data_IF_459971581884
#
_entry.id   IF_459971581884
#
_cell.length_a   1.000
_cell.length_b   1.000
_cell.length_c   1.000
_cell.angle_alpha   90.00
_cell.angle_beta   90.00
_cell.angle_gamma   90.00
#
_symmetry.space_group_name_H-M   'P 1'
#
loop_
_entity.id
_entity.type
_entity.pdbx_description
1 polymer ?
#
# COMPACT_ATOMS: atom_id res chain seq x y z
N UNK A 1 6.65 1.35 15.34
CA UNK A 1 7.43 1.09 16.10
C UNK A 1 8.20 1.77 17.28
N UNK A 2 9.15 2.56 16.67
CA UNK A 2 10.48 2.93 17.67
C UNK A 2 9.49 4.39 18.28
N UNK A 3 8.17 5.04 17.92
CA UNK A 3 8.05 6.08 18.49
C UNK A 3 7.09 5.47 19.82
N UNK A 4 6.76 4.42 19.95
CA UNK A 4 5.75 3.51 20.99
C UNK A 4 7.27 3.23 21.61
N UNK A 5 7.86 2.50 21.48
CA UNK A 5 9.07 1.83 22.12
C UNK A 5 9.84 3.06 22.99
N UNK A 6 10.29 3.99 22.16
CA UNK A 6 10.79 5.42 23.03
C UNK A 6 9.81 6.03 24.13
N UNK A 7 8.01 5.83 23.86
CA UNK A 7 7.26 6.42 24.40
C UNK A 7 7.73 5.65 26.42
N UNK A 8 7.55 4.31 25.79
CA UNK A 8 7.58 3.42 27.02
C UNK A 8 8.92 3.62 27.72
N UNK A 9 9.71 3.76 27.10
CA UNK A 9 11.44 3.92 27.73
C UNK A 9 11.28 5.23 28.28
N UNK A 10 10.81 6.52 27.84
CA UNK A 10 10.79 7.59 28.26
C UNK A 10 9.29 7.67 29.70
N UNK A 11 8.83 6.70 30.23
CA UNK A 11 7.54 6.76 30.37
C UNK A 11 6.21 7.86 30.38
N UNK A 12 6.61 8.24 29.06
CA UNK A 12 5.29 9.38 28.57
C UNK A 12 3.89 8.62 28.75
N UNK A 13 2.99 8.89 29.32
CA UNK A 13 1.69 8.36 29.33
C UNK A 13 0.66 9.32 28.70
N UNK A 14 1.09 10.74 28.08
CA UNK A 14 0.13 11.32 26.53
C UNK A 14 0.30 11.11 25.39
N UNK A 15 1.16 9.66 25.16
CA UNK A 15 1.41 9.57 23.82
C UNK A 15 0.19 8.20 23.75
N UNK A 16 -0.60 8.18 22.31
CA UNK A 16 -0.90 6.76 22.00
C UNK A 16 -1.03 6.25 20.75
N UNK A 17 -1.08 5.09 20.22
CA UNK A 17 -1.27 4.88 18.66
C UNK A 17 -2.62 4.45 18.29
N UNK A 18 -3.00 4.32 17.51
CA UNK A 18 -4.24 3.94 16.32
C UNK A 18 -3.64 3.06 15.60
N UNK A 19 -3.24 1.84 15.39
CA UNK A 19 -2.96 0.47 15.04
C UNK A 19 -3.20 0.37 13.59
N UNK A 20 -3.21 0.78 12.61
CA UNK A 20 -3.73 0.86 11.16
C UNK A 20 -2.82 -0.02 9.88
N UNK A 21 -1.53 -0.70 10.52
CA UNK A 21 -0.53 -1.14 9.60
C UNK A 21 -0.75 -1.94 9.20
N UNK A 22 -0.38 -2.59 7.84
CA UNK A 22 -0.51 -3.97 7.15
C UNK A 22 0.55 -4.29 6.86
N UNK A 23 0.54 -6.02 6.33
CA UNK A 23 1.25 -6.64 6.10
C UNK A 23 0.91 -6.75 4.03
N UNK A 24 2.22 -6.60 3.07
CA UNK A 24 1.34 -6.67 1.77
C UNK A 24 1.85 -8.26 1.42
N UNK A 25 2.08 -9.30 1.98
CA UNK A 25 2.26 -10.66 1.51
C UNK A 25 0.57 -11.06 1.56
N UNK A 26 -0.03 -11.30 2.56
CA UNK A 26 -1.20 -11.46 2.57
C UNK A 26 -2.24 -10.48 1.39
N UNK A 27 -2.11 -9.94 0.97
CA UNK A 27 -2.59 -9.06 0.37
C UNK A 27 -2.54 -9.25 -0.99
N UNK A 28 -1.25 -9.67 -1.30
CA UNK A 28 -1.22 -10.32 -2.89
C UNK A 28 -1.76 -11.44 -2.78
N UNK A 29 -1.44 -12.84 -2.08
CA UNK A 29 -2.79 -13.77 -1.73
C UNK A 29 -3.69 -13.87 -2.09
N UNK A 30 -4.15 -12.79 -1.17
CA UNK A 30 -6.09 -12.79 -1.34
C UNK A 30 -6.64 -11.76 -3.01
N UNK A 31 -5.53 -11.24 -3.43
CA UNK A 31 -5.85 -10.56 -4.66
C UNK A 31 -5.70 -11.69 -5.83
N UNK A 32 -4.62 -12.56 -5.93
CA UNK A 32 -4.58 -13.81 -6.55
C UNK A 32 -5.73 -14.65 -6.57
N UNK A 33 -5.88 -15.15 -5.37
CA UNK A 33 -7.27 -16.00 -5.09
C UNK A 33 -8.50 -15.64 -5.45
N UNK A 34 -8.56 -14.74 -5.94
CA UNK A 34 -10.06 -13.81 -6.55
C UNK A 34 -10.33 -14.62 -8.04
N UNK A 35 -11.64 -14.91 -8.19
CA UNK A 35 -11.74 -15.81 -9.29
C UNK A 35 -11.67 -15.29 -10.20
N UNK A 36 -11.75 -14.08 -10.43
CA UNK A 36 -11.20 -13.37 -12.12
C UNK A 36 -10.16 -12.19 -11.96
N UNK A 37 -9.41 -12.80 -11.12
CA UNK A 37 -8.13 -11.69 -10.86
C UNK A 37 -7.75 -11.61 -12.30
N UNK A 38 -6.96 -10.35 -12.93
CA UNK A 38 -6.32 -10.09 -14.21
C UNK A 38 -5.13 -9.77 -13.81
N UNK A 39 -4.81 -9.45 -12.45
CA UNK A 39 -2.97 -8.93 -12.57
C UNK A 39 -1.94 -10.06 -12.57
N UNK A 40 -0.78 -9.78 -13.17
CA UNK A 40 -0.11 -10.48 -14.06
C UNK A 40 1.21 -10.80 -13.54
N UNK A 41 1.60 -9.83 -12.79
CA UNK A 41 2.83 -9.50 -11.79
C UNK A 41 2.69 -8.38 -10.66
N UNK A 42 3.97 -7.74 -10.01
CA UNK A 42 3.48 -6.92 -9.02
C UNK A 42 5.27 -6.39 -9.24
N UNK A 43 4.90 -5.04 -8.82
CA UNK A 43 6.42 -4.24 -8.23
C UNK A 43 6.17 -3.86 -6.88
N UNK A 44 7.01 -4.75 -6.22
CA UNK A 44 6.75 -4.66 -4.97
C UNK A 44 7.67 -3.27 -4.50
N UNK A 45 6.86 -2.31 -3.47
CA UNK A 45 7.25 -1.15 -3.00
C UNK A 45 8.85 -1.93 -2.06
N UNK A 46 10.24 -0.86 -3.03
CA UNK A 46 11.20 -0.91 -1.88
C UNK A 46 11.57 -0.55 -0.83
N UNK A 47 10.75 0.64 -0.49
CA UNK A 47 10.70 1.30 1.00
C UNK A 47 10.22 0.45 2.09
N UNK A 48 9.21 -0.44 1.86
CA UNK A 48 8.71 -1.43 2.54
C UNK A 48 9.66 -2.82 2.54
N UNK A 49 10.27 -3.29 1.59
CA UNK A 49 11.14 -4.12 1.30
C UNK A 49 12.39 -4.30 2.30
N UNK A 50 12.85 -2.52 2.40
CA UNK A 50 14.21 -2.36 3.07
C UNK A 50 13.97 -2.34 4.48
N UNK A 51 13.10 -2.82 5.12
CA UNK A 51 12.69 -3.13 6.62
C UNK A 51 12.64 -4.80 6.27
N UNK A 52 11.23 -4.97 5.67
CA UNK A 52 10.83 -6.58 5.74
C UNK A 52 11.82 -7.44 5.32
N UNK A 53 13.00 -7.14 4.61
CA UNK A 53 13.27 -7.97 3.08
C UNK A 53 12.05 -8.63 2.47
N UNK A 54 12.63 -9.70 1.20
CA UNK A 54 12.17 -10.42 0.30
C UNK A 54 11.63 -11.69 0.43
N UNK A 55 11.92 -12.24 2.19
CA UNK A 55 11.72 -13.65 1.76
C UNK A 55 10.34 -14.32 1.96
N UNK A 56 9.35 -13.50 2.32
CA UNK A 56 7.97 -13.81 2.14
C UNK A 56 7.27 -13.91 0.22
N UNK A 57 8.13 -13.27 -0.57
CA UNK A 57 7.68 -13.54 -1.96
C UNK A 57 7.85 -15.02 -2.71
N UNK A 58 9.32 -15.00 -2.98
CA UNK A 58 9.26 -16.72 -3.41
C UNK A 58 7.87 -17.18 -3.48
N UNK A 59 7.65 -17.64 -2.32
CA UNK A 59 6.71 -18.87 -2.61
C UNK A 59 5.16 -18.26 -2.91
N UNK A 60 5.04 -17.05 -2.86
CA UNK A 60 3.80 -16.61 -3.35
C UNK A 60 4.25 -16.07 -5.55
N UNK A 61 5.03 -16.23 -5.52
CA UNK A 61 5.61 -15.67 -6.92
C UNK A 61 5.32 -17.46 -7.37
N UNK A 62 5.98 -18.18 -6.94
CA UNK A 62 6.22 -19.83 -7.27
C UNK A 62 4.47 -20.28 -7.29
N UNK A 63 3.84 -19.95 -6.64
CA UNK A 63 2.33 -20.45 -6.06
C UNK A 63 1.46 -19.95 -7.46
N UNK A 64 1.69 -18.72 -7.06
CA UNK A 64 0.55 -17.73 -8.03
C UNK A 64 1.19 -17.88 -9.09
N UNK A 65 2.26 -18.10 -9.87
CA UNK A 65 2.94 -18.09 -11.22
C UNK A 65 3.16 -16.61 -11.54
N UNK A 66 3.34 -15.40 -10.72
CA UNK A 66 3.85 -13.82 -10.89
C UNK A 66 4.67 -13.55 -11.21
N UNK A 67 5.51 -12.88 -11.80
CA UNK A 67 6.42 -12.15 -10.84
C UNK A 67 6.54 -11.20 -10.26
N UNK A 68 7.21 -11.22 -9.47
CA UNK A 68 7.76 -10.24 -8.30
C UNK A 68 8.82 -9.23 -8.42
N UNK A 69 8.44 -7.69 -9.00
CA UNK A 69 10.20 -6.86 -8.75
C UNK A 69 10.36 -6.13 -7.47
N UNK A 70 10.88 -5.92 -7.00
CA UNK A 70 11.01 -5.37 -5.40
C UNK A 70 11.69 -3.75 -6.78
N UNK A 71 10.93 -2.75 -6.36
CA UNK A 71 11.50 -1.72 -7.15
C UNK A 71 11.68 0.24 -6.18
N UNK A 72 12.44 0.68 -6.52
CA UNK A 72 12.27 2.07 -5.74
C UNK A 72 11.43 3.17 -6.57
N UNK A 73 11.13 4.16 -5.88
CA UNK A 73 9.79 5.15 -6.47
C UNK A 73 10.93 6.36 -7.20
N UNK A 74 11.85 6.16 -7.20
CA UNK A 74 12.32 7.09 -8.97
C UNK A 74 11.57 6.57 -10.15
N UNK A 75 11.93 7.81 -11.09
CA UNK A 75 11.49 7.15 -12.55
C UNK A 75 12.47 6.36 -13.38
N UNK A 76 13.56 5.94 -13.07
CA UNK A 76 14.27 5.00 -13.45
C UNK A 76 14.24 3.64 -12.74
N UNK A 77 13.86 3.81 -11.49
CA UNK A 77 13.66 2.47 -10.40
C UNK A 77 12.62 1.67 -11.35
N UNK A 78 11.27 2.65 -11.44
CA UNK A 78 9.73 1.79 -12.06
C UNK A 78 10.11 1.70 -13.10
N UNK A 79 10.82 2.09 -14.02
CA UNK A 79 10.59 1.99 -15.70
C UNK A 79 11.77 0.38 -16.20
N UNK A 80 13.07 0.29 -14.43
CA UNK A 80 13.61 -0.96 -15.09
C UNK A 80 12.65 -2.17 -14.13
N UNK A 81 11.78 -1.57 -12.80
CA UNK A 81 10.95 -2.37 -12.63
C UNK A 81 9.98 -3.43 -13.07
N UNK A 82 9.14 -2.36 -14.17
CA UNK A 82 8.14 -2.92 -15.30
C UNK A 82 8.87 -3.39 -16.31
N UNK A 83 10.45 -3.01 -17.04
CA UNK A 83 10.93 -3.68 -17.89
C UNK A 83 11.01 -5.71 -17.25
N UNK A 84 11.35 -5.56 -16.27
CA UNK A 84 11.97 -6.47 -15.87
C UNK A 84 11.06 -7.82 -15.62
N UNK A 85 9.72 -7.10 -15.18
CA UNK A 85 8.65 -7.76 -14.96
C UNK A 85 8.01 -7.86 -16.22
N UNK A 86 7.70 -7.14 -17.06
CA UNK A 86 7.83 -7.67 -18.37
C UNK A 86 8.51 -8.99 -19.17
N UNK A 87 9.78 -8.53 -19.31
CA UNK A 87 10.44 -9.61 -19.35
C UNK A 87 10.48 -10.99 -19.07
N UNK A 88 10.19 -11.40 -17.94
CA UNK A 88 9.61 -12.26 -17.08
C UNK A 88 8.30 -12.99 -17.81
N UNK A 89 7.60 -12.01 -17.52
CA UNK A 89 6.21 -12.97 -18.37
C UNK A 89 5.69 -12.75 -19.80
N UNK A 90 6.77 -12.78 -20.46
CA UNK A 90 7.35 -13.29 -22.20
C UNK A 90 8.27 -13.99 -22.11
N UNK A 91 8.96 -14.48 -21.02
CA UNK A 91 9.06 -16.17 -20.99
C UNK A 91 8.59 -17.27 -19.71
N UNK A 92 7.25 -16.43 -19.93
CA UNK A 92 6.76 -17.64 -18.71
C UNK A 92 7.68 -17.60 -17.81
N UNK A 93 8.22 -16.81 -16.98
CA UNK A 93 8.90 -16.64 -15.35
C UNK A 93 8.17 -15.83 -14.64
N UNK A 94 8.69 -16.29 -13.62
CA UNK A 94 7.92 -16.01 -11.96
C UNK A 94 8.75 -16.16 -10.65
N UNK A 95 9.59 -15.61 -10.78
CA UNK A 95 10.54 -15.30 -10.09
C UNK A 95 10.51 -13.56 -9.18
N UNK A 96 11.04 -14.02 -7.71
CA UNK A 96 11.33 -12.57 -7.01
C UNK A 96 12.51 -12.00 -7.92
N UNK A 97 12.69 -10.65 -8.72
CA UNK A 97 13.93 -9.86 -8.58
C UNK A 97 14.03 -8.56 -7.81
N UNK A 98 15.41 -8.21 -7.30
CA UNK A 98 15.26 -7.10 -6.81
C UNK A 98 16.09 -6.35 -7.35
N UNK A 99 15.27 -4.80 -7.96
CA UNK A 99 15.83 -3.85 -8.92
C UNK A 99 16.77 -2.58 -7.94
N UNK A 100 16.05 -3.24 -6.32
CA UNK A 100 16.46 -2.16 -5.93
C UNK A 100 17.38 -1.95 -4.37
N UNK A 101 18.97 -2.73 -4.79
CA UNK A 101 19.76 -3.52 -4.35
C UNK A 101 20.39 -2.46 -3.47
N UNK A 102 20.36 -1.27 -3.94
CA UNK A 102 20.75 -0.10 -2.85
C UNK A 102 20.10 0.32 -1.62
N UNK A 103 19.21 -0.06 -1.68
CA UNK A 103 17.92 -0.32 -0.29
C UNK A 103 17.65 -1.59 0.13
N UNK A 104 17.54 -2.77 -0.82
CA UNK A 104 17.12 -3.59 -0.18
C UNK A 104 17.86 -5.46 0.02
N UNK A 105 17.68 -5.53 0.97
CA UNK A 105 18.33 -6.84 0.91
C UNK A 105 17.44 -7.87 1.23
N UNK A 106 17.35 -9.65 1.02
CA UNK A 106 16.56 -10.53 1.27
C UNK A 106 16.39 -10.86 2.55
N UNK A 107 17.23 -10.43 3.66
CA UNK A 107 16.93 -10.54 5.47
C UNK A 107 16.04 -9.27 5.83
N UNK A 108 15.89 -8.17 4.99
CA UNK A 108 15.39 -6.55 5.44
C UNK A 108 16.37 -5.91 6.65
N UNK A 109 15.85 -5.19 7.12
CA UNK A 109 16.96 -4.97 8.35
C UNK A 109 16.66 -5.82 9.58
N UNK A 110 17.31 -6.65 10.20
CA UNK A 110 17.23 -7.12 11.21
C UNK A 110 16.94 -6.63 12.64
N UNK A 111 17.32 -4.94 12.86
CA UNK A 111 16.81 -4.30 14.03
C UNK A 111 15.56 -3.81 14.47
N UNK A 112 14.99 -3.35 12.62
CA UNK A 112 13.51 -2.95 12.55
C UNK A 112 12.80 -4.41 12.69
N UNK A 113 13.19 -5.06 12.23
CA UNK A 113 12.62 -6.72 12.66
C UNK A 113 12.00 -6.82 13.96
N UNK A 114 13.31 -6.76 14.75
CA UNK A 114 12.91 -7.18 16.35
C UNK A 114 12.20 -6.14 16.84
N UNK A 115 12.30 -4.69 16.39
CA UNK A 115 11.69 -4.09 17.19
C UNK A 115 10.29 -4.12 16.82
N UNK A 116 9.70 -4.44 15.42
CA UNK A 116 8.58 -4.56 15.20
C UNK A 116 8.15 -5.78 15.93
N UNK A 117 8.45 -7.23 15.94
CA UNK A 117 8.39 -8.64 16.29
C UNK A 117 8.13 -7.91 18.26
N UNK A 118 8.96 -7.33 18.98
CA UNK A 118 9.09 -6.64 20.26
C UNK A 118 7.54 -6.13 20.41
N UNK A 119 7.00 -5.23 19.58
CA UNK A 119 6.56 -3.69 19.25
C UNK A 119 4.78 -4.22 19.00
N UNK A 120 4.87 -4.99 18.53
CA UNK A 120 3.36 -5.43 17.49
C UNK A 120 3.42 -6.95 17.45
N UNK A 121 1.88 -7.59 17.35
CA UNK A 121 1.74 -8.78 16.94
C UNK A 121 0.92 -9.04 15.49
N UNK A 122 0.98 -10.20 14.92
CA UNK A 122 0.12 -10.44 13.89
C UNK A 122 -1.29 -10.23 13.77
N UNK A 123 -2.16 -9.97 12.87
CA UNK A 123 -3.71 -10.18 13.31
C UNK A 123 -4.38 -10.12 12.11
N UNK A 124 -5.69 -10.52 12.13
CA UNK A 124 -6.45 -10.34 10.84
C UNK A 124 -6.79 -9.12 10.62
N UNK A 125 -6.93 -8.55 9.15
CA UNK A 125 -7.35 -6.87 9.23
C UNK A 125 -8.29 -7.02 7.86
N UNK A 126 -9.46 -5.94 8.13
CA UNK A 126 -10.41 -5.93 6.93
C UNK A 126 -9.45 -4.65 6.54
N UNK A 127 -9.36 -4.82 4.97
CA UNK A 127 -8.51 -4.10 4.09
C UNK A 127 -10.30 -3.63 3.35
N UNK A 128 -9.89 -1.98 3.19
CA UNK A 128 -11.07 -1.70 2.25
C UNK A 128 -10.47 -1.83 1.02
N UNK A 129 -12.52 -2.31 0.40
CA UNK A 129 -12.21 -3.17 -1.08
C UNK A 129 -12.02 -4.64 -1.58
N UNK A 130 -11.35 -4.67 -0.23
CA UNK A 130 -11.21 -6.52 -0.71
C UNK A 130 -11.70 -7.85 0.46
N UNK A 131 -12.08 -6.93 2.08
CA UNK A 131 -12.51 -7.24 3.31
C UNK A 131 -11.46 -8.24 4.15
N UNK A 132 -12.08 -8.79 4.83
CA UNK A 132 -11.01 -9.61 6.48
C UNK A 132 -9.87 -10.39 5.50
N UNK A 133 -8.49 -10.09 5.91
CA UNK A 133 -7.46 -10.91 5.06
C UNK A 133 -6.69 -11.54 6.32
N UNK A 134 -6.44 -12.61 6.48
CA UNK A 134 -5.82 -13.60 8.10
C UNK A 134 -4.61 -13.20 7.98
N UNK A 135 -4.23 -13.01 9.18
CA UNK A 135 -2.92 -12.26 9.35
C UNK A 135 -2.11 -11.56 8.38
N UNK A 136 -2.91 -10.18 8.35
CA UNK A 136 -2.84 -9.21 7.37
C UNK A 136 -2.23 -7.66 8.04
N UNK A 137 -2.64 -7.71 9.16
CA UNK A 137 -2.38 -6.56 9.90
C UNK A 137 -1.38 -7.06 11.12
N UNK A 138 -1.52 -5.52 11.62
CA UNK A 138 -0.62 -5.60 13.23
C UNK A 138 -1.16 -4.78 13.98
N UNK A 139 -1.42 -5.39 15.37
CA UNK A 139 -1.73 -4.70 17.05
C UNK A 139 -0.66 -4.52 17.30
N UNK A 140 -0.39 -3.74 18.33
CA UNK A 140 0.03 -3.49 19.50
C UNK A 140 0.25 -4.78 20.27
N UNK A 141 1.68 -5.55 20.99
CA UNK A 141 1.69 -6.52 21.70
C UNK A 141 0.61 -6.26 23.34
N UNK A 142 0.91 -7.20 23.76
CA UNK A 142 0.27 -6.75 25.13
C UNK A 142 1.43 -5.76 26.19
N UNK A 143 2.49 -6.04 26.16
CA UNK A 143 3.84 -5.45 26.70
C UNK A 143 3.55 -3.68 26.22
N UNK A 144 2.78 -3.76 25.01
CA UNK A 144 2.64 -1.95 24.78
C UNK A 144 1.27 -1.60 24.54
N UNK A 145 0.50 -2.38 24.80
CA UNK A 145 -1.26 -2.17 25.48
C UNK A 145 -1.77 -0.82 26.05
N UNK A 146 -1.06 -0.10 27.15
CA UNK A 146 -1.35 0.98 27.82
C UNK A 146 -1.15 2.15 26.52
N UNK A 147 -0.56 1.78 25.20
CA UNK A 147 -0.24 2.52 24.88
C UNK A 147 -1.14 2.85 22.93
N UNK A 148 -2.24 1.51 23.03
CA UNK A 148 -3.28 1.11 21.91
C UNK A 148 -4.28 2.66 22.20
N UNK A 149 -4.49 3.08 21.58
CA UNK A 149 -5.85 4.24 21.21
C UNK A 149 -7.03 3.58 21.00
N UNK A 150 -7.36 2.60 20.61
CA UNK A 150 -8.37 1.60 20.85
C UNK A 150 -8.57 1.09 22.18
N UNK A 151 -8.03 0.59 22.80
CA UNK A 151 -7.44 0.47 24.32
C UNK A 151 -8.04 1.68 25.01
N UNK A 152 -7.42 2.81 24.74
CA UNK A 152 -7.61 3.97 25.90
C UNK A 152 -9.02 4.91 25.55
N UNK A 153 -9.62 4.97 24.24
CA UNK A 153 -10.73 5.47 23.85
C UNK A 153 -11.57 4.64 23.53
N UNK A 154 -12.91 4.74 23.70
CA UNK A 154 -14.32 4.11 23.41
C UNK A 154 -14.40 4.18 22.00
N UNK A 155 -13.76 3.30 21.32
CA UNK A 155 -14.08 3.66 20.05
C UNK A 155 -15.00 2.71 19.35
N UNK A 156 -15.18 1.15 20.50
CA UNK A 156 -15.65 -0.19 19.99
C UNK A 156 -17.25 0.17 19.26
N UNK A 157 -18.00 1.57 19.70
CA UNK A 157 -19.32 1.78 18.89
C UNK A 157 -19.14 2.24 17.54
N UNK A 158 -17.92 2.46 16.85
CA UNK A 158 -17.57 3.20 15.56
C UNK A 158 -17.98 2.25 14.67
N UNK A 159 -18.97 2.50 14.08
CA UNK A 159 -18.80 1.57 12.69
C UNK A 159 -18.84 2.43 11.23
N UNK A 160 -18.13 1.64 10.67
CA UNK A 160 -17.81 2.08 8.99
C UNK A 160 -18.54 1.21 8.29
N UNK A 161 -19.04 1.94 7.02
CA UNK A 161 -19.60 0.94 5.70
C UNK A 161 -18.78 1.19 4.46
N UNK A 162 -18.27 0.64 3.97
CA UNK A 162 -18.09 0.70 2.68
C UNK A 162 -19.52 1.11 1.34
N UNK A 163 -18.78 2.52 0.93
CA UNK A 163 -20.16 2.81 -0.25
C UNK A 163 -20.25 1.62 -1.07
N UNK A 164 -21.67 1.65 -1.07
CA UNK A 164 -21.99 0.30 -2.20
C UNK A 164 -21.28 0.64 -3.35
N UNK A 165 -21.37 2.08 -4.20
CA UNK A 165 -21.30 2.68 -5.03
C UNK A 165 -19.93 2.38 -5.54
N UNK A 166 -18.70 2.24 -4.25
CA UNK A 166 -17.43 2.04 -4.40
C UNK A 166 -16.73 0.85 -4.70
N UNK A 167 -15.74 0.68 -6.33
CA UNK A 167 -15.48 -0.43 -7.31
C UNK A 167 -14.11 -0.55 -6.89
N UNK A 168 -13.42 0.06 -5.71
CA UNK A 168 -11.93 -0.36 -5.41
C UNK A 168 -11.67 -1.26 -5.51
N UNK A 169 -12.27 -2.82 -4.72
CA UNK A 169 -11.76 -3.90 -4.82
C UNK A 169 -11.45 -4.53 -6.42
N UNK A 170 -12.59 -4.19 -7.36
CA UNK A 170 -12.31 -4.68 -8.61
C UNK A 170 -11.09 -3.75 -9.14
N UNK A 171 -10.80 -2.61 -9.19
CA UNK A 171 -9.72 -1.92 -9.34
C UNK A 171 -8.20 -2.87 -9.03
N UNK A 172 -8.67 -3.37 -7.93
CA UNK A 172 -7.40 -3.38 -7.39
C UNK A 172 -6.89 -5.19 -7.63
N UNK A 173 -7.87 -5.76 -8.38
CA UNK A 173 -8.07 -7.49 -8.74
C UNK A 173 -7.46 -7.08 -10.42
N UNK A 174 -7.32 -5.93 -11.05
CA UNK A 174 -7.14 -5.30 -12.37
C UNK A 174 -8.70 -5.74 -13.01
N UNK A 175 -9.95 -6.44 -12.71
CA UNK A 175 -10.87 -6.28 -13.63
C UNK A 175 -11.25 -5.28 -13.99
N UNK A 176 -11.41 -3.78 -13.73
CA UNK A 176 -11.57 -2.78 -13.94
C UNK A 176 -10.88 -1.54 -13.96
N UNK A 177 -11.01 -0.26 -14.73
CA UNK A 177 -9.93 0.67 -14.73
C UNK A 177 -10.34 1.68 -13.41
N UNK A 178 -10.13 2.54 -12.96
CA UNK A 178 -10.67 3.37 -12.14
C UNK A 178 -11.75 4.07 -12.64
N UNK A 179 -11.72 4.83 -14.54
CA UNK A 179 -12.77 5.18 -15.10
C UNK A 179 -13.59 4.49 -14.97
N UNK A 180 -13.80 3.23 -15.07
CA UNK A 180 -15.02 2.16 -15.82
C UNK A 180 -15.89 2.67 -14.23
N UNK A 181 -15.32 2.95 -13.22
CA UNK A 181 -16.53 3.46 -11.83
C UNK A 181 -17.23 4.12 -12.24
N UNK A 182 -18.48 4.45 -11.84
CA UNK A 182 -19.48 5.45 -11.83
C UNK A 182 -19.26 6.48 -11.17
N UNK A 183 -18.92 6.12 -9.84
CA UNK A 183 -18.56 7.52 -9.19
C UNK A 183 -17.55 8.47 -9.44
N UNK A 184 -16.25 8.01 -9.99
CA UNK A 184 -15.04 8.29 -10.17
C UNK A 184 -14.71 9.49 -11.27
N UNK A 185 -14.63 10.22 -10.42
CA UNK A 185 -14.48 12.02 -10.81
C UNK A 185 -15.72 13.00 -10.51
N UNK A 186 -16.72 12.40 -10.39
CA UNK A 186 -17.95 12.87 -9.46
C UNK A 186 -18.62 12.92 -8.11
N UNK A 187 -18.79 11.94 -7.94
CA UNK A 187 -19.08 12.11 -6.30
C UNK A 187 -17.59 11.44 -5.59
N UNK A 188 -16.83 10.67 -6.27
CA UNK A 188 -15.50 9.93 -5.83
C UNK A 188 -13.99 10.47 -6.61
N UNK A 189 -13.35 11.91 -5.66
CA UNK A 189 -12.77 12.23 -5.88
C UNK A 189 -11.32 12.27 -4.92
N UNK A 190 -10.65 13.23 -5.33
CA UNK A 190 -9.00 12.76 -3.97
C UNK A 190 -9.73 13.66 -2.66
N UNK A 191 -10.36 15.11 -2.93
CA UNK A 191 -11.21 15.63 -1.89
C UNK A 191 -12.51 15.16 -1.47
N UNK A 192 -12.98 14.27 -2.04
CA UNK A 192 -14.47 13.23 -1.59
C UNK A 192 -14.32 11.74 -1.82
N UNK A 193 -12.81 11.02 -0.95
CA UNK A 193 -12.83 9.99 -1.44
C UNK A 193 -13.89 8.92 -0.75
N UNK A 194 -14.73 8.20 -1.43
CA UNK A 194 -15.31 6.59 -1.28
C UNK A 194 -14.69 5.76 -0.82
N UNK A 195 -13.32 5.27 -2.03
CA UNK A 195 -12.63 4.18 -1.59
C UNK A 195 -11.29 4.37 -1.12
N UNK A 196 -10.28 3.27 -0.44
CA UNK A 196 -8.88 3.32 0.02
C UNK A 196 -8.13 3.59 -1.13
N UNK A 197 -8.55 3.41 -2.22
CA UNK A 197 -7.87 3.65 -3.75
C UNK A 197 -7.66 5.06 -4.21
N UNK A 198 -8.26 5.77 -3.48
CA UNK A 198 -9.12 7.34 -3.89
C UNK A 198 -8.43 8.30 -2.80
N UNK A 199 -8.09 8.18 -2.04
CA UNK A 199 -7.53 8.48 -0.56
C UNK A 199 -6.23 9.23 -0.23
N UNK A 200 -5.34 8.17 -0.94
CA UNK A 200 -3.96 8.85 -1.39
C UNK A 200 -3.13 8.82 -2.80
N UNK A 201 -2.60 9.91 -3.13
CA UNK A 201 -1.99 9.96 -4.28
C UNK A 201 -0.91 8.99 -5.08
N UNK A 202 -0.93 7.91 -4.57
CA UNK A 202 -0.12 6.86 -4.56
C UNK A 202 -1.32 5.51 -4.72
N UNK A 203 -2.71 5.90 -4.26
CA UNK A 203 -3.70 4.76 -4.73
C UNK A 203 -4.05 4.66 -6.22
N UNK A 204 -4.13 3.97 -6.67
CA UNK A 204 -4.60 3.97 -8.42
C UNK A 204 -6.06 4.64 -8.67
N UNK A 205 -6.94 4.79 -7.92
CA UNK A 205 -7.82 5.78 -8.53
C UNK A 205 -7.26 7.01 -8.61
N UNK A 206 -6.69 7.48 -7.67
CA UNK A 206 -6.29 9.05 -7.53
C UNK A 206 -5.28 9.43 -8.26
N UNK A 207 -4.02 8.32 -8.61
CA UNK A 207 -3.34 8.43 -9.88
C UNK A 207 -4.14 8.89 -11.21
N UNK A 208 -4.81 8.25 -11.29
CA UNK A 208 -5.64 7.95 -12.40
C UNK A 208 -6.45 9.49 -12.64
N UNK A 209 -6.94 9.80 -11.73
CA UNK A 209 -7.60 11.31 -11.41
C UNK A 209 -6.65 12.19 -11.60
N UNK A 210 -5.85 12.38 -10.81
CA UNK A 210 -4.38 13.13 -10.98
C UNK A 210 -3.84 13.18 -12.26
N UNK A 211 -3.24 12.21 -12.44
CA UNK A 211 -2.45 12.21 -14.21
C UNK A 211 -3.31 11.83 -15.82
N UNK A 212 -4.86 11.35 -15.45
CA UNK A 212 -5.34 11.52 -16.73
C UNK A 212 -5.68 12.73 -17.16
N UNK A 213 -6.34 13.35 -15.94
CA UNK A 213 -6.92 14.92 -16.54
C UNK A 213 -5.31 16.14 -16.91
N UNK A 214 -4.28 15.30 -17.09
CA UNK A 214 -3.38 16.12 -17.28
C UNK A 214 -3.05 15.88 -18.99
N UNK A 215 -3.42 14.60 -19.55
CA UNK A 215 -3.29 13.60 -21.14
C UNK A 215 -4.60 14.61 -21.84
N UNK A 216 -6.00 15.15 -20.88
CA UNK A 216 -7.07 15.05 -21.50
C UNK A 216 -7.27 16.56 -21.81
N UNK A 217 -6.65 17.30 -21.46
CA UNK A 217 -6.26 18.98 -21.63
C UNK A 217 -5.85 19.16 -22.70
N UNK A 218 -6.50 19.90 -24.38
CA UNK A 218 -5.48 20.02 -25.06
C UNK A 218 -4.47 20.98 -24.83
N UNK A 219 -3.30 20.23 -25.70
CA UNK A 219 -2.03 21.05 -25.41
C UNK A 219 -2.22 22.49 -25.26
N UNK A 220 -2.55 23.26 -24.19
CA UNK A 220 -2.28 24.21 -24.13
C UNK A 220 -0.84 25.26 -24.22
N UNK A 221 -0.41 25.15 -25.57
CA UNK A 221 0.64 25.65 -25.87
C UNK A 221 1.43 26.51 -25.22
N UNK A 222 1.99 26.21 -24.05
CA UNK A 222 2.93 27.60 -23.98
C UNK A 222 2.26 28.47 -22.35
N UNK A 223 1.94 27.63 -21.05
CA UNK A 223 2.24 28.58 -20.19
C UNK A 223 2.50 27.23 -19.08
N UNK A 224 3.59 26.99 -17.93
CA UNK A 224 3.65 26.75 -17.05
C UNK A 224 2.38 26.44 -15.88
N UNK A 225 2.58 25.26 -14.94
CA UNK A 225 1.55 24.66 -13.92
C UNK A 225 2.00 26.32 -13.00
N UNK A 226 0.49 26.38 -12.90
CA UNK A 226 0.35 27.59 -11.50
C UNK A 226 1.01 27.28 -10.17
N UNK A 227 1.70 28.41 -9.92
CA UNK A 227 2.47 28.21 -8.93
C UNK A 227 1.61 27.78 -7.86
N UNK A 228 0.19 28.09 -7.74
CA UNK A 228 -0.75 27.73 -6.48
C UNK A 228 -0.90 26.27 -6.64
N UNK A 229 -0.51 25.28 -7.25
CA UNK A 229 -0.99 23.95 -7.10
C UNK A 229 0.30 23.09 -6.90
N UNK A 230 1.49 23.58 -6.43
CA UNK A 230 2.85 23.39 -6.40
C UNK A 230 2.56 23.23 -4.57
N UNK A 231 2.58 24.47 -3.77
CA UNK A 231 2.06 24.34 -2.18
C UNK A 231 1.02 23.58 -1.50
N UNK A 232 0.03 23.08 -2.16
CA UNK A 232 -0.89 22.33 -1.87
C UNK A 232 -0.23 20.41 -1.54
N UNK A 233 0.22 20.44 -1.97
CA UNK A 233 1.36 18.66 -2.44
C UNK A 233 3.08 18.67 -1.53
N UNK A 234 3.07 19.13 -0.61
CA UNK A 234 4.02 19.06 -0.12
C UNK A 234 3.16 18.75 1.42
N UNK A 235 2.96 17.69 1.88
CA UNK A 235 2.86 17.39 3.31
C UNK A 235 3.86 16.98 4.24
N UNK A 236 4.41 18.51 4.72
CA UNK A 236 5.54 18.31 6.18
C UNK A 236 6.07 16.70 6.28
N UNK A 237 7.39 17.03 6.37
CA UNK A 237 8.39 16.42 6.85
C UNK A 237 8.19 15.26 8.12
#
# INVERSE_FOLDING_TARGET
>A
AMAVHQARRLGLDNFSLLVSHVRVPPAIEAIMTAPECRVQGFLAAGHVCSVMGTAEYPDLADKHRVPVVVTGFEPLDILEGIRLAVHQLERGEHRVENAYPRAVREQGNPAALRMLEEVFEVIDRNWRGIGRIPASGWRLSDAYRAYDAEHRFDVAGIRTEEPAVCRAGEVLQGLIKPTECEAFGTSCTPRTPLGATMVSSEGACAAYYLYRRMNNTPAARGSGVPQSQQEEMNPVG
#
